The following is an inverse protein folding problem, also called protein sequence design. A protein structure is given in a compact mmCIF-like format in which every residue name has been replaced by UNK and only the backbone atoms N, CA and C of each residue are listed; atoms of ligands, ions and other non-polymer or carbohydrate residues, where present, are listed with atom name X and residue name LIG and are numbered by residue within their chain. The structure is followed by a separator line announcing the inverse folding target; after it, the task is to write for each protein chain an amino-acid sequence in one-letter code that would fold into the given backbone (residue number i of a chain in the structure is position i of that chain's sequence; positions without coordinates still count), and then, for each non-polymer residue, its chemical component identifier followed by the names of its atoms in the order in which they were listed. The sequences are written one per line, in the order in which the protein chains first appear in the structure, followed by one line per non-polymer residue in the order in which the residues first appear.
data_IF_761298932671
#
_entry.id   IF_761298932671
#
_cell.length_a   1.000
_cell.length_b   1.000
_cell.length_c   1.000
_cell.angle_alpha   90.00
_cell.angle_beta   90.00
_cell.angle_gamma   90.00
#
_symmetry.space_group_name_H-M   'P 1'
#
loop_
_entity.id
_entity.type
_entity.pdbx_description
1 polymer ?
#
# COMPACT_ATOMS: atom_id res chain seq x y z
N UNK A 1 -26.00 -49.00 49.19
CA UNK A 1 -24.80 -48.89 47.77
C UNK A 1 -25.52 -47.77 46.45
N UNK A 2 -27.41 -47.76 46.28
CA UNK A 2 -27.85 -46.94 44.92
C UNK A 2 -27.47 -45.70 44.94
N UNK A 3 -27.29 -44.87 46.34
CA UNK A 3 -26.99 -43.59 45.71
C UNK A 3 -25.54 -43.14 45.75
N UNK A 4 -24.29 -44.06 45.89
CA UNK A 4 -23.00 -43.51 45.68
C UNK A 4 -22.90 -43.37 43.53
N UNK A 5 -23.77 -44.51 43.13
CA UNK A 5 -23.82 -45.15 42.13
C UNK A 5 -24.19 -44.14 41.51
N UNK A 6 -25.69 -43.40 41.84
CA UNK A 6 -26.45 -42.16 41.04
C UNK A 6 -25.70 -41.02 40.95
N UNK A 7 -24.96 -40.81 42.02
CA UNK A 7 -23.91 -39.85 42.19
C UNK A 7 -23.09 -39.74 41.19
N UNK A 8 -22.39 -40.88 41.31
CA UNK A 8 -21.30 -41.17 40.18
C UNK A 8 -21.54 -40.79 38.72
N UNK A 9 -22.86 -41.15 38.71
CA UNK A 9 -23.36 -41.41 37.47
C UNK A 9 -23.57 -40.19 36.65
N UNK A 10 -23.93 -38.74 37.94
CA UNK A 10 -24.31 -37.24 37.55
C UNK A 10 -23.22 -36.89 37.36
N UNK A 11 -22.29 -37.24 38.16
CA UNK A 11 -20.68 -36.54 37.90
C UNK A 11 -19.86 -36.80 36.40
N UNK A 12 -20.55 -38.37 36.46
CA UNK A 12 -20.15 -38.38 34.75
C UNK A 12 -20.77 -37.93 33.53
N UNK A 13 -22.09 -37.63 33.81
CA UNK A 13 -22.87 -37.34 33.02
C UNK A 13 -22.62 -35.63 32.78
N UNK A 14 -22.21 -34.80 33.71
CA UNK A 14 -21.67 -33.76 34.18
C UNK A 14 -20.32 -33.32 32.79
N UNK A 15 -19.24 -34.25 33.15
CA UNK A 15 -18.05 -34.22 32.73
C UNK A 15 -18.36 -34.54 31.21
N UNK A 16 -19.34 -34.85 30.50
CA UNK A 16 -19.42 -35.67 29.43
C UNK A 16 -19.78 -34.33 28.77
N UNK A 17 -20.94 -33.36 29.40
CA UNK A 17 -21.54 -32.18 28.83
C UNK A 17 -20.27 -30.93 29.05
N UNK A 18 -19.65 -31.11 29.58
CA UNK A 18 -18.65 -30.14 29.83
C UNK A 18 -17.49 -30.42 28.96
N UNK A 19 -17.21 -31.30 28.67
CA UNK A 19 -16.42 -31.62 27.47
C UNK A 19 -17.04 -31.78 25.90
N UNK A 20 -18.03 -31.75 26.11
CA UNK A 20 -19.25 -31.59 24.87
C UNK A 20 -19.04 -30.28 24.86
N UNK A 21 -19.27 -29.27 25.37
CA UNK A 21 -19.40 -27.35 25.59
C UNK A 21 -18.10 -27.01 25.20
N UNK A 22 -17.11 -27.68 25.52
CA UNK A 22 -15.31 -27.42 25.30
C UNK A 22 -15.08 -27.69 23.39
N UNK A 23 -15.66 -28.63 23.33
CA UNK A 23 -15.36 -29.19 21.74
C UNK A 23 -16.13 -27.94 20.96
N UNK A 24 -17.40 -27.97 21.35
CA UNK A 24 -18.03 -26.95 20.63
C UNK A 24 -17.58 -25.55 20.30
N UNK A 25 -17.14 -25.17 21.81
CA UNK A 25 -16.17 -23.75 21.88
C UNK A 25 -15.04 -23.48 20.79
N UNK A 26 -14.34 -24.72 21.23
CA UNK A 26 -12.81 -25.03 20.10
C UNK A 26 -13.06 -25.11 18.51
N UNK A 27 -14.85 -25.84 18.13
CA UNK A 27 -15.03 -25.78 17.19
C UNK A 27 -15.28 -24.54 16.43
N UNK A 28 -16.20 -23.50 17.45
CA UNK A 28 -16.46 -22.12 17.15
C UNK A 28 -15.67 -21.25 16.95
N UNK A 29 -14.51 -21.18 17.65
CA UNK A 29 -13.47 -20.62 17.34
C UNK A 29 -12.72 -20.84 16.51
N UNK A 30 -12.38 -21.92 15.63
CA UNK A 30 -11.91 -22.99 14.52
C UNK A 30 -12.50 -22.55 13.43
N UNK A 31 -13.48 -21.73 13.38
CA UNK A 31 -14.94 -21.58 12.45
C UNK A 31 -14.54 -20.13 12.08
N UNK A 32 -14.09 -19.53 13.23
CA UNK A 32 -13.97 -17.92 13.33
C UNK A 32 -12.49 -17.66 13.21
N UNK A 33 -11.59 -18.60 12.11
CA UNK A 33 -10.59 -18.10 11.77
C UNK A 33 -11.36 -16.35 10.77
N UNK A 34 -10.51 -15.60 10.96
CA UNK A 34 -11.41 -14.09 9.58
C UNK A 34 -10.44 -14.28 8.38
N UNK A 35 -11.33 -14.91 7.41
CA UNK A 35 -10.83 -14.57 6.00
C UNK A 35 -9.72 -13.56 6.07
N UNK A 36 -8.83 -13.78 5.11
CA UNK A 36 -8.06 -12.85 5.09
C UNK A 36 -8.14 -11.84 4.25
N UNK A 37 -8.19 -10.78 4.73
CA UNK A 37 -8.00 -9.56 4.20
C UNK A 37 -7.02 -8.86 3.99
N UNK A 38 -6.93 -7.99 2.62
CA UNK A 38 -5.84 -7.44 1.89
C UNK A 38 -5.83 -6.10 1.85
N UNK A 39 -4.99 -5.43 2.13
CA UNK A 39 -4.73 -3.74 1.48
C UNK A 39 -4.18 -3.66 0.55
N UNK A 40 -4.45 -3.11 -0.35
CA UNK A 40 -3.50 -2.67 -1.54
C UNK A 40 -4.00 -1.22 -1.99
N UNK A 41 -2.38 -0.50 -2.55
CA UNK A 41 -2.37 0.43 -3.05
C UNK A 41 -3.52 0.42 -4.78
N UNK A 42 -3.08 1.80 -4.85
CA UNK A 42 -3.96 2.16 -6.46
C UNK A 42 -3.49 1.76 -7.45
N UNK A 43 -2.11 1.28 -7.54
CA UNK A 43 -1.13 0.78 -8.84
C UNK A 43 -2.01 -0.51 -9.16
N UNK A 44 -2.16 -1.39 -8.35
CA UNK A 44 -2.67 -3.12 -8.11
C UNK A 44 -4.48 -3.46 -8.19
N UNK A 45 -5.13 -1.94 -8.25
CA UNK A 45 -6.22 -1.99 -8.60
C UNK A 45 -7.35 -2.82 -9.72
N UNK A 46 -6.70 -1.78 -10.61
CA UNK A 46 -6.69 -2.81 -12.11
C UNK A 46 -6.99 -3.94 -12.09
N UNK A 47 -5.50 -5.14 -11.50
CA UNK A 47 -5.64 -6.31 -11.23
C UNK A 47 -6.16 -6.79 -10.74
N UNK A 48 -6.14 -6.72 -9.82
CA UNK A 48 -7.39 -7.31 -8.36
C UNK A 48 -8.41 -6.86 -9.24
N UNK A 49 -8.99 -5.95 -10.17
CA UNK A 49 -10.56 -5.99 -9.87
C UNK A 49 -11.02 -7.20 -11.17
N UNK A 50 -9.96 -7.82 -11.92
CA UNK A 50 -9.96 -8.21 -13.40
C UNK A 50 -9.55 -9.38 -12.80
N UNK A 51 -9.08 -10.14 -11.70
CA UNK A 51 -9.03 -11.36 -11.16
C UNK A 51 -9.56 -11.57 -10.17
N UNK A 52 -10.11 -11.12 -9.09
CA UNK A 52 -11.50 -11.24 -8.08
C UNK A 52 -12.03 -11.92 -8.85
N UNK A 53 -12.86 -12.22 -9.79
CA UNK A 53 -14.22 -12.69 -10.33
C UNK A 53 -13.75 -14.56 -10.57
N UNK A 54 -12.09 -14.66 -11.43
CA UNK A 54 -11.99 -15.62 -12.00
C UNK A 54 -10.93 -16.40 -10.30
N UNK A 55 -10.33 -15.76 -9.13
CA UNK A 55 -9.75 -16.49 -8.45
C UNK A 55 -10.90 -16.64 -7.00
N UNK A 56 -12.16 -16.37 -7.05
CA UNK A 56 -12.77 -16.07 -6.28
C UNK A 56 -13.24 -15.56 -4.74
N UNK A 57 -12.33 -14.10 -5.05
CA UNK A 57 -12.45 -13.13 -4.33
C UNK A 57 -13.25 -11.85 -4.61
N UNK A 58 -13.36 -11.32 -3.63
CA UNK A 58 -14.23 -9.91 -3.62
C UNK A 58 -12.68 -8.97 -3.60
N UNK A 59 -13.31 -7.81 -4.52
CA UNK A 59 -12.39 -6.61 -4.35
C UNK A 59 -12.86 -5.60 -4.11
N UNK A 60 -12.82 -4.67 -3.06
CA UNK A 60 -13.57 -4.02 -2.73
C UNK A 60 -12.63 -2.60 -2.43
N UNK A 61 -13.55 -1.28 -3.24
CA UNK A 61 -12.64 0.03 -3.20
C UNK A 61 -13.27 0.75 -2.16
N UNK A 62 -12.72 1.39 -1.59
CA UNK A 62 -12.84 2.29 -0.06
C UNK A 62 -13.86 2.84 -1.07
N UNK A 63 -15.05 3.97 -0.67
CA UNK A 63 -15.66 5.05 -1.04
C UNK A 63 -15.03 6.62 -0.65
N UNK A 64 -14.08 6.56 0.67
CA UNK A 64 -13.61 7.61 0.89
C UNK A 64 -12.17 7.33 0.16
N UNK A 65 -12.37 8.11 -1.11
CA UNK A 65 -11.16 7.49 -1.85
C UNK A 65 -9.69 8.44 -0.70
N UNK A 66 -9.93 9.27 -0.55
CA UNK A 66 -8.85 10.26 0.20
C UNK A 66 -8.79 10.99 1.66
N UNK A 67 -8.82 9.86 2.67
CA UNK A 67 -8.25 9.75 4.28
C UNK A 67 -7.00 9.93 4.57
N UNK A 68 -6.34 10.40 3.79
CA UNK A 68 -4.71 10.60 3.76
C UNK A 68 -4.40 11.30 4.78
N UNK A 69 -5.74 12.22 5.76
CA UNK A 69 -5.35 12.29 7.74
C UNK A 69 -4.73 11.74 8.42
N UNK A 70 -4.27 12.30 9.29
CA UNK A 70 -3.87 11.66 10.29
C UNK A 70 -5.08 11.56 11.14
N UNK A 71 -5.40 10.79 11.66
CA UNK A 71 -6.14 10.01 13.02
C UNK A 71 -6.15 10.22 14.24
N UNK A 72 -7.05 10.65 14.72
CA UNK A 72 -6.82 10.32 16.25
C UNK A 72 -6.90 9.13 16.99
N UNK A 73 -6.45 8.67 18.21
CA UNK A 73 -6.39 7.10 18.41
C UNK A 73 -8.10 6.11 18.20
N UNK A 74 -8.89 7.26 18.62
CA UNK A 74 -10.25 6.52 18.34
C UNK A 74 -10.69 6.33 16.90
N UNK A 75 -10.37 7.32 15.66
CA UNK A 75 -10.85 7.30 14.70
C UNK A 75 -10.01 6.40 14.32
N UNK A 76 -8.84 5.86 14.40
CA UNK A 76 -7.91 4.54 13.84
C UNK A 76 -8.74 3.45 14.59
N UNK A 77 -9.05 3.59 15.52
CA UNK A 77 -9.91 1.90 16.01
C UNK A 77 -11.02 2.01 15.61
N UNK A 78 -12.31 3.07 15.57
CA UNK A 78 -12.94 3.19 14.72
C UNK A 78 -13.15 2.38 13.05
N UNK A 79 -11.80 3.07 12.49
CA UNK A 79 -11.76 2.59 10.82
C UNK A 79 -11.19 0.81 10.99
N UNK A 80 -10.38 0.50 11.70
CA UNK A 80 -9.69 -0.88 12.35
C UNK A 80 -11.13 -1.62 12.34
N UNK A 81 -12.08 -1.52 13.23
CA UNK A 81 -13.27 -2.02 13.56
C UNK A 81 -13.79 -1.99 12.68
N UNK A 82 -14.35 -1.26 11.40
CA UNK A 82 -14.85 -1.32 10.37
C UNK A 82 -14.76 -1.85 8.92
N UNK A 83 -13.09 -2.19 9.34
CA UNK A 83 -12.77 -3.30 8.23
C UNK A 83 -12.87 -4.48 8.60
N UNK A 84 -12.35 -4.65 10.10
CA UNK A 84 -12.66 -6.21 10.48
C UNK A 84 -13.86 -6.71 9.92
N UNK A 85 -15.42 -5.76 10.76
CA UNK A 85 -16.53 -6.43 10.37
C UNK A 85 -17.00 -5.99 8.37
N UNK A 86 -16.22 -5.47 7.99
CA UNK A 86 -16.23 -5.68 6.74
C UNK A 86 -15.41 -6.94 6.24
N UNK A 87 -14.43 -7.27 6.60
CA UNK A 87 -13.89 -8.78 6.69
C UNK A 87 -15.16 -9.96 6.92
N UNK A 88 -15.33 -10.01 7.87
CA UNK A 88 -16.62 -11.04 8.26
C UNK A 88 -17.20 -11.25 8.12
N UNK A 89 -17.69 -9.59 7.13
CA UNK A 89 -19.03 -10.11 6.05
C UNK A 89 -18.90 -10.71 4.60
N UNK A 90 -17.84 -10.65 4.62
CA UNK A 90 -18.13 -11.83 3.31
C UNK A 90 -17.40 -13.25 3.66
N UNK A 91 -18.03 -14.33 3.12
CA UNK A 91 -17.33 -15.87 3.24
C UNK A 91 -16.48 -16.37 2.58
N UNK A 92 -15.92 -15.23 1.24
CA UNK A 92 -14.72 -15.52 0.48
C UNK A 92 -13.71 -14.04 1.17
N UNK A 93 -12.24 -14.54 0.51
CA UNK A 93 -11.03 -14.02 0.59
C UNK A 93 -11.57 -12.58 0.01
N UNK A 94 -11.31 -11.50 1.13
CA UNK A 94 -11.56 -10.08 0.38
C UNK A 94 -10.08 -9.07 0.17
N UNK A 95 -10.10 -8.38 -1.05
CA UNK A 95 -9.04 -7.65 -1.30
C UNK A 95 -9.71 -6.08 -0.95
N UNK A 96 -9.30 -4.91 -0.34
CA UNK A 96 -9.49 -4.00 0.02
C UNK A 96 -8.79 -3.13 -0.33
N UNK A 97 -8.64 -2.01 -0.84
CA UNK A 97 -7.83 -1.11 -1.67
C UNK A 97 -8.56 0.53 -0.97
N UNK A 98 -7.42 1.16 -0.76
CA UNK A 98 -7.95 2.43 0.32
C UNK A 98 -6.51 3.38 0.23
N UNK A 99 -6.61 4.99 -0.24
CA UNK A 99 -5.84 5.87 -0.05
C UNK A 99 -5.51 6.14 1.58
N UNK A 100 -4.99 5.40 2.44
CA UNK A 100 -4.68 5.72 3.68
C UNK A 100 -3.87 5.29 4.76
N UNK A 101 -3.03 6.16 5.38
CA UNK A 101 -2.24 5.67 6.11
C UNK A 101 -2.06 3.98 6.89
N UNK A 102 -1.22 3.48 7.50
CA UNK A 102 -1.28 2.54 7.97
C UNK A 102 -2.00 2.31 9.12
N UNK A 103 -2.94 1.42 9.02
CA UNK A 103 -3.70 1.18 10.19
C UNK A 103 -3.54 0.21 10.97
N UNK A 104 -2.68 0.52 12.77
CA UNK A 104 -2.34 -0.62 12.99
C UNK A 104 -3.32 -1.48 14.15
N UNK A 105 -3.99 -2.63 13.55
CA UNK A 105 -4.77 -3.53 13.65
C UNK A 105 -4.45 -3.81 15.40
N UNK A 106 -3.33 -4.20 15.06
CA UNK A 106 -2.72 -5.28 16.38
C UNK A 106 -2.87 -3.71 17.42
N UNK A 107 -2.11 -2.82 17.85
CA UNK A 107 -2.48 -1.85 18.61
C UNK A 107 -4.04 -1.69 19.07
N UNK A 108 -4.99 -1.54 18.62
CA UNK A 108 -6.20 -2.08 18.49
C UNK A 108 -6.29 -3.33 18.98
N UNK A 109 -5.94 -4.30 19.57
CA UNK A 109 -6.52 -5.61 20.11
C UNK A 109 -6.82 -6.34 18.83
N UNK A 110 -6.91 -6.13 17.84
CA UNK A 110 -7.28 -7.04 16.52
C UNK A 110 -5.96 -7.69 16.26
N UNK A 111 -6.30 -9.25 16.30
CA UNK A 111 -5.58 -10.43 15.88
C UNK A 111 -6.32 -11.41 15.02
N UNK A 112 -5.78 -12.13 14.26
CA UNK A 112 -4.85 -11.64 13.51
C UNK A 112 -5.05 -10.13 12.52
N UNK A 113 -3.92 -9.45 12.55
CA UNK A 113 -3.99 -8.62 11.47
C UNK A 113 -4.06 -8.76 9.92
N UNK A 114 -4.60 -7.90 9.51
CA UNK A 114 -5.09 -8.05 7.87
C UNK A 114 -3.67 -8.34 7.41
N UNK A 115 -3.38 -8.85 6.08
CA UNK A 115 -2.35 -8.97 5.17
C UNK A 115 -2.20 -7.48 4.25
N UNK A 116 -1.04 -6.94 4.71
CA UNK A 116 -0.82 -5.51 4.02
C UNK A 116 0.24 -6.04 2.50
N UNK A 117 -0.13 -4.68 1.52
CA UNK A 117 0.86 -4.94 0.72
C UNK A 117 0.49 -3.28 0.09
N UNK A 118 2.00 -3.44 -0.87
CA UNK A 118 1.88 -1.72 -1.38
C UNK A 118 2.71 -1.36 -2.58
N UNK A 119 2.74 -0.97 -3.07
CA UNK A 119 3.34 -0.61 -4.35
C UNK A 119 4.26 1.15 -3.62
N UNK A 120 5.71 0.99 -4.21
CA UNK A 120 6.33 2.32 -4.03
C UNK A 120 6.78 2.44 -5.56
N UNK A 121 7.42 3.78 -5.53
CA UNK A 121 8.33 4.22 -6.86
C UNK A 121 9.22 5.08 -6.15
N UNK A 122 10.14 5.09 -6.89
CA UNK A 122 11.53 6.40 -6.92
C UNK A 122 10.81 7.77 -6.41
N UNK A 123 11.28 8.14 -4.95
CA UNK A 123 10.66 9.38 -4.96
C UNK A 123 11.03 10.54 -5.57
N UNK A 124 11.88 11.07 -6.71
CA UNK A 124 11.94 11.64 -7.49
C UNK A 124 11.74 11.72 -8.58
N UNK A 125 11.03 10.34 -9.05
CA UNK A 125 10.22 10.03 -10.41
C UNK A 125 8.40 10.18 -9.95
N UNK A 126 8.87 9.92 -8.68
CA UNK A 126 7.49 10.49 -8.54
C UNK A 126 7.16 11.99 -7.86
N UNK A 127 7.54 12.40 -7.61
CA UNK A 127 7.47 14.23 -7.19
C UNK A 127 7.37 14.52 -8.91
N UNK A 128 8.38 14.19 -9.55
CA UNK A 128 8.11 14.85 -11.14
C UNK A 128 7.07 14.39 -11.49
N UNK A 129 6.54 12.94 -11.25
CA UNK A 129 4.88 12.67 -12.12
C UNK A 129 4.18 13.16 -11.33
N UNK A 130 4.35 13.82 -9.81
CA UNK A 130 3.06 14.30 -9.31
C UNK A 130 2.98 15.70 -9.60
N UNK A 131 4.37 16.13 -10.35
CA UNK A 131 4.27 17.99 -10.61
C UNK A 131 3.79 17.94 -11.54
N UNK A 132 3.76 17.26 -12.72
CA UNK A 132 3.06 17.29 -14.15
C UNK A 132 1.42 17.07 -14.22
N UNK A 133 1.06 16.04 -13.06
CA UNK A 133 -0.06 15.36 -13.26
C UNK A 133 -0.88 16.28 -12.84
N UNK A 134 -0.13 17.38 -11.87
CA UNK A 134 -0.91 18.22 -11.31
C UNK A 134 -1.82 19.47 -12.28
N UNK A 135 -0.32 19.55 -13.26
CA UNK A 135 -0.60 20.81 -14.00
C UNK A 135 -1.17 20.21 -15.75
N UNK A 136 -0.89 18.88 -15.97
CA UNK A 136 -0.97 18.47 -17.58
C UNK A 136 -2.31 17.14 -17.50
N UNK A 137 -2.43 16.40 -16.08
CA UNK A 137 -2.86 15.35 -16.02
C UNK A 137 -4.80 15.82 -16.10
N UNK A 138 -5.79 14.72 -15.73
CA UNK A 138 -6.47 14.76 -15.32
C UNK A 138 -7.00 15.04 -13.85
N UNK A 139 -6.05 15.98 -12.73
CA UNK A 139 -6.09 15.97 -11.80
C UNK A 139 -7.63 17.05 -11.39
N UNK A 140 -7.89 16.43 -10.45
CA UNK A 140 -9.69 17.44 -10.17
C UNK A 140 -9.56 18.91 -10.10
N UNK A 141 -8.34 19.24 -9.74
CA UNK A 141 -8.20 21.02 -9.26
C UNK A 141 -6.92 21.47 -10.16
N UNK A 142 -6.91 20.81 -11.09
CA UNK A 142 -5.52 20.79 -12.03
C UNK A 142 -6.03 22.72 -12.84
N UNK A 143 -6.99 23.29 -12.63
CA UNK A 143 -7.15 24.69 -12.84
C UNK A 143 -6.80 25.38 -12.18
N UNK A 144 -7.06 24.91 -11.13
CA UNK A 144 -6.76 26.01 -9.80
C UNK A 144 -5.33 25.79 -9.61
N UNK A 145 -4.38 24.61 -9.57
CA UNK A 145 -3.27 24.99 -9.83
C UNK A 145 -2.55 25.34 -10.52
N UNK A 146 -2.90 25.03 -11.86
CA UNK A 146 -2.58 26.56 -12.88
C UNK A 146 -2.54 27.64 -12.69
N UNK A 147 -4.29 28.00 -12.03
CA UNK A 147 -4.58 29.53 -11.82
C UNK A 147 -3.08 30.02 -10.83
N UNK A 148 -2.97 29.32 -9.68
CA UNK A 148 -1.64 29.57 -8.75
C UNK A 148 -0.26 29.65 -9.13
N UNK A 149 -0.41 29.15 -10.68
CA UNK A 149 1.16 29.29 -10.84
C UNK A 149 1.21 30.28 -12.08
N UNK A 150 -0.51 31.00 -12.53
CA UNK A 150 -0.17 31.63 -13.89
C UNK A 150 0.34 32.88 -13.95
N UNK A 151 1.32 33.09 -12.54
CA UNK A 151 1.88 34.68 -12.90
C UNK A 151 2.79 34.41 -14.66
N UNK A 152 3.15 35.57 -14.81
CA UNK A 152 4.08 35.35 -16.07
C UNK A 152 5.33 35.53 -15.59
N UNK A 153 5.68 33.92 -15.73
CA UNK A 153 7.43 34.10 -15.59
C UNK A 153 8.53 35.28 -16.01
N UNK A 154 9.94 35.30 -15.53
CA UNK A 154 10.65 36.04 -15.78
C UNK A 154 10.95 35.51 -17.45
N UNK A 155 10.80 34.44 -17.79
CA UNK A 155 11.04 33.52 -19.26
C UNK A 155 9.82 34.28 -20.30
N UNK A 156 8.88 34.92 -20.02
CA UNK A 156 7.90 35.33 -21.29
C UNK A 156 7.03 34.07 -21.25
N UNK A 157 6.77 33.18 -20.30
CA UNK A 157 5.88 31.65 -20.06
C UNK A 157 5.05 31.67 -19.50
N UNK A 158 3.85 30.56 -19.31
CA UNK A 158 3.43 30.61 -18.15
C UNK A 158 4.02 29.40 -17.06
N UNK A 159 3.82 29.94 -16.12
CA UNK A 159 5.22 29.27 -15.03
C UNK A 159 3.99 27.81 -14.82
N UNK A 160 2.75 27.46 -15.09
CA UNK A 160 1.71 26.22 -15.20
C UNK A 160 2.36 25.47 -16.88
N UNK A 161 3.33 26.04 -17.56
CA UNK A 161 3.80 24.92 -18.77
C UNK A 161 4.95 24.99 -18.60
N UNK A 162 5.84 25.18 -17.71
CA UNK A 162 7.34 25.01 -17.52
C UNK A 162 7.52 23.13 -16.97
N UNK A 163 9.35 23.32 -17.23
CA UNK A 163 9.53 21.72 -16.69
C UNK A 163 10.28 21.94 -15.32
N UNK A 164 10.08 21.08 -14.69
CA UNK A 164 10.08 20.69 -13.32
C UNK A 164 12.05 21.45 -12.98
N UNK A 165 12.47 21.37 -13.74
CA UNK A 165 13.98 22.17 -13.54
C UNK A 165 13.98 23.80 -13.79
N UNK A 166 13.14 24.44 -14.80
CA UNK A 166 12.29 26.03 -14.98
C UNK A 166 11.96 26.23 -13.49
N UNK A 167 10.93 25.35 -13.03
CA UNK A 167 10.42 25.40 -11.89
C UNK A 167 11.03 25.57 -10.46
N UNK A 168 11.83 24.64 -10.26
CA UNK A 168 13.05 24.62 -9.51
C UNK A 168 13.84 25.96 -9.48
N UNK A 169 13.84 26.50 -10.36
CA UNK A 169 15.15 27.80 -11.13
C UNK A 169 14.56 28.93 -10.65
N UNK A 170 13.08 28.82 -9.97
CA UNK A 170 12.08 30.24 -9.76
C UNK A 170 10.83 29.52 -8.85
N UNK A 171 11.65 29.25 -7.72
CA UNK A 171 10.59 28.93 -6.89
C UNK A 171 9.29 30.00 -5.77
N UNK A 172 9.59 31.00 -6.36
CA UNK A 172 8.88 32.30 -6.07
C UNK A 172 7.83 32.28 -6.92
N UNK A 173 7.75 31.39 -8.29
CA UNK A 173 6.53 31.70 -9.60
C UNK A 173 6.19 30.20 -9.69
N UNK A 174 6.66 29.30 -8.89
CA UNK A 174 6.48 27.88 -8.61
C UNK A 174 6.31 26.77 -7.71
N UNK A 175 5.56 27.21 -6.46
CA UNK A 175 5.38 26.96 -5.32
C UNK A 175 4.71 24.90 -5.58
N UNK A 176 4.94 24.53 -6.53
CA UNK A 176 4.06 22.99 -6.76
C UNK A 176 5.05 22.04 -5.57
N UNK A 177 6.46 22.08 -5.62
CA UNK A 177 7.22 21.55 -4.73
C UNK A 177 7.98 22.14 -3.83
N UNK A 178 8.20 21.70 -2.59
CA UNK A 178 9.01 22.17 -1.80
C UNK A 178 8.42 22.64 -0.50
N UNK A 179 7.18 23.29 0.05
CA UNK A 179 6.46 23.84 0.79
C UNK A 179 6.29 22.73 2.38
N UNK A 180 5.98 21.57 1.65
CA UNK A 180 5.24 20.87 2.87
C UNK A 180 6.55 19.21 2.47
N UNK A 181 7.43 19.12 4.10
CA UNK A 181 7.83 18.07 3.69
C UNK A 181 7.29 16.78 4.05
N UNK A 182 5.74 16.50 4.68
CA UNK A 182 4.83 15.28 4.16
C UNK A 182 4.68 15.13 3.05
N UNK A 183 4.03 16.26 2.26
CA UNK A 183 3.93 15.73 0.72
C UNK A 183 5.07 15.55 -0.29
N UNK A 184 6.31 15.80 0.72
CA UNK A 184 7.26 15.70 -0.34
C UNK A 184 8.02 14.11 0.20
N UNK A 185 7.75 14.00 1.30
CA UNK A 185 7.75 12.76 1.98
C UNK A 185 6.23 11.47 1.91
N UNK A 186 5.52 11.36 1.26
CA UNK A 186 4.27 11.09 1.52
C UNK A 186 4.56 9.93 1.43
N UNK A 187 5.44 8.95 1.41
CA UNK A 187 5.50 7.36 1.22
C UNK A 187 5.69 7.33 2.79
N UNK A 188 6.72 7.85 3.26
CA UNK A 188 7.16 8.36 4.79
C UNK A 188 5.87 7.88 5.61
N UNK A 189 5.16 9.11 5.85
CA UNK A 189 4.01 9.17 5.91
C UNK A 189 3.09 8.36 5.65
N UNK A 190 2.89 7.72 4.50
CA UNK A 190 1.66 6.60 4.56
C UNK A 190 2.27 5.35 5.74
N UNK A 191 3.55 4.90 5.13
CA UNK A 191 4.11 3.87 5.62
C UNK A 191 3.88 4.14 7.55
N UNK A 192 4.47 5.25 8.28
CA UNK A 192 4.39 5.49 9.29
C UNK A 192 2.88 5.45 10.11
N UNK A 193 1.82 5.28 9.14
CA UNK A 193 0.83 5.14 10.22
C UNK A 193 -0.01 6.16 11.11
N UNK A 194 -0.25 6.20 12.17
CA UNK A 194 -1.17 6.98 12.86
C UNK A 194 -0.65 7.00 14.25
N UNK A 195 0.33 6.72 14.48
CA UNK A 195 1.72 6.38 15.92
C UNK A 195 1.92 8.13 16.32
N UNK A 196 2.00 8.88 17.48
CA UNK A 196 2.09 9.86 17.77
C UNK A 196 3.72 9.95 16.87
N UNK A 197 4.42 9.81 16.62
CA UNK A 197 5.51 10.05 16.21
C UNK A 197 5.54 10.17 14.35
N UNK A 198 4.48 10.04 13.60
CA UNK A 198 3.94 10.33 12.95
C UNK A 198 3.36 11.33 12.28
N UNK A 199 3.60 12.35 13.40
CA UNK A 199 3.04 14.18 12.80
C UNK A 199 3.88 14.25 12.71
N UNK A 200 5.14 14.36 13.69
CA UNK A 200 6.87 15.57 13.22
C UNK A 200 7.35 14.42 12.24
N UNK A 201 7.65 15.24 11.28
CA UNK A 201 8.27 14.62 10.29
C UNK A 201 9.85 14.49 10.55
N UNK A 202 10.46 13.72 10.66
CA UNK A 202 11.97 13.47 11.29
C UNK A 202 12.51 11.59 11.35
N UNK A 203 13.71 11.27 11.93
CA UNK A 203 14.00 9.97 11.72
C UNK A 203 13.05 9.39 12.56
N UNK A 204 12.05 9.66 13.59
CA UNK A 204 11.33 9.03 14.45
C UNK A 204 10.37 8.34 13.37
N UNK A 205 9.48 9.24 12.61
CA UNK A 205 8.72 8.68 11.57
C UNK A 205 9.03 7.46 10.67
N UNK A 206 10.59 8.25 10.07
CA UNK A 206 11.42 7.08 8.79
C UNK A 206 11.91 6.04 9.91
N UNK A 207 11.88 5.71 11.29
CA UNK A 207 12.19 4.43 11.71
C UNK A 207 10.69 3.90 12.14
N UNK A 208 9.97 4.62 12.39
CA UNK A 208 8.70 4.29 12.43
C UNK A 208 7.86 3.82 11.13
N UNK A 209 8.12 4.21 10.18
CA UNK A 209 7.82 3.72 8.43
C UNK A 209 8.21 2.76 8.22
N UNK A 210 10.06 2.09 8.54
CA UNK A 210 10.52 0.91 8.32
C UNK A 210 10.33 -0.06 9.22
N UNK A 211 9.60 0.14 10.22
CA UNK A 211 8.98 -0.54 11.39
C UNK A 211 7.70 -1.55 10.63
N UNK A 212 6.78 -0.73 10.13
CA UNK A 212 5.40 -0.77 9.61
C UNK A 212 6.16 -1.70 8.58
N UNK A 213 6.44 -0.70 7.64
CA UNK A 213 7.14 -1.56 6.17
C UNK A 213 7.30 -3.30 6.63
N UNK A 214 7.88 -3.63 7.52
CA UNK A 214 8.30 -5.05 7.92
C UNK A 214 7.17 -6.21 8.24
N UNK A 215 6.15 -5.16 8.36
CA UNK A 215 4.63 -6.09 8.93
C UNK A 215 3.98 -6.51 7.62
N UNK A 216 4.04 -5.40 6.30
CA UNK A 216 3.79 -6.02 5.12
C UNK A 216 4.28 -7.04 4.60
N UNK A 217 3.28 -8.18 3.85
CA UNK A 217 3.74 -9.10 3.71
C UNK A 217 4.74 -9.24 2.43
N UNK A 218 4.46 -7.76 1.66
CA UNK A 218 4.92 -8.10 0.35
C UNK A 218 5.02 -6.04 -0.22
N UNK A 219 6.12 -5.42 -0.63
CA UNK A 219 5.96 -3.92 -1.05
C UNK A 219 6.96 -4.10 -2.29
N UNK A 220 5.71 -3.60 -3.08
CA UNK A 220 6.67 -3.89 -4.59
C UNK A 220 7.39 -2.87 -5.21
N UNK A 221 8.20 -2.60 -6.30
CA UNK A 221 8.51 -1.53 -7.20
C UNK A 221 7.55 -1.24 -8.07
N UNK A 222 7.58 0.28 -8.60
CA UNK A 222 6.76 0.51 -9.80
C UNK A 222 7.69 0.12 -11.09
N UNK A 223 8.69 0.68 -10.47
CA UNK A 223 9.84 0.54 -11.68
C UNK A 223 10.20 -1.15 -11.96
N UNK A 224 9.40 -1.74 -11.23
CA UNK A 224 10.07 -3.39 -11.18
C UNK A 224 8.17 -4.24 -11.20
N UNK A 225 7.96 -3.36 -11.89
CA UNK A 225 5.98 -3.57 -11.77
C UNK A 225 5.78 -5.26 -12.40
N UNK A 226 6.45 -6.13 -12.79
CA UNK A 226 5.99 -7.52 -13.56
C UNK A 226 7.02 -8.31 -12.38
N UNK A 227 8.15 -8.44 -11.79
CA UNK A 227 8.64 -8.68 -10.90
C UNK A 227 8.15 -8.75 -9.39
N UNK A 228 7.36 -7.32 -9.09
CA UNK A 228 6.90 -7.33 -8.01
C UNK A 228 4.90 -8.32 -8.43
N UNK A 229 4.50 -7.99 -9.46
CA UNK A 229 3.48 -8.88 -9.51
C UNK A 229 3.58 -10.42 -9.49
N UNK A 230 4.90 -11.07 -10.25
CA UNK A 230 4.92 -12.03 -9.97
C UNK A 230 5.81 -12.52 -8.11
N UNK A 231 5.91 -11.42 -7.20
CA UNK A 231 6.25 -11.86 -5.90
C UNK A 231 4.48 -11.58 -5.38
N UNK A 232 3.87 -10.82 -5.50
CA UNK A 232 2.45 -10.73 -5.14
C UNK A 232 1.92 -12.15 -5.43
N UNK A 233 1.92 -12.37 -6.47
CA UNK A 233 1.15 -14.12 -7.53
C UNK A 233 1.93 -14.87 -6.26
N UNK A 234 3.36 -14.99 -6.28
CA UNK A 234 3.83 -16.36 -5.18
C UNK A 234 3.55 -16.58 -3.92
N UNK A 235 3.11 -14.82 -3.20
CA UNK A 235 3.19 -14.78 -1.61
C UNK A 235 1.22 -14.95 -1.06
N UNK A 236 0.46 -14.16 -2.32
CA UNK A 236 -0.40 -14.38 -1.95
C UNK A 236 -1.34 -14.99 -3.42
N UNK A 237 -1.64 -16.19 -3.61
CA UNK A 237 -1.83 -17.27 -4.55
C UNK A 237 -3.32 -17.13 -4.61
N UNK A 238 -3.79 -16.77 -3.88
CA UNK A 238 -6.00 -16.87 -3.93
C UNK A 238 -5.80 -14.87 -4.35
N UNK A 239 -5.11 -14.37 -4.35
CA UNK A 239 -5.62 -12.95 -5.22
C UNK A 239 -5.03 -12.38 -6.39
N UNK A 240 -3.26 -13.19 -6.60
CA UNK A 240 -2.48 -12.90 -7.70
C UNK A 240 -2.27 -14.48 -8.29
N UNK A 241 -2.67 -15.13 -7.79
CA UNK A 241 -2.15 -16.73 -8.32
C UNK A 241 -2.74 -17.24 -9.84
N UNK A 242 -2.81 -18.04 -10.41
CA UNK A 242 -3.76 -18.30 -11.85
C UNK A 242 -2.25 -19.19 -12.90
N UNK A 243 -2.78 -19.88 -13.95
CA UNK A 243 -1.75 -20.25 -14.25
C UNK A 243 -0.23 -20.24 -14.90
N UNK A 244 -0.45 -18.80 -15.37
CA UNK A 244 0.29 -18.18 -15.66
C UNK A 244 1.51 -17.69 -14.29
N UNK A 245 1.45 -17.81 -13.19
CA UNK A 245 2.18 -17.29 -12.21
C UNK A 245 3.03 -18.47 -11.52
N UNK A 246 1.82 -19.96 -12.06
CA UNK A 246 3.14 -20.83 -11.77
C UNK A 246 4.40 -21.02 -12.53
N UNK A 247 4.06 -20.58 -13.92
CA UNK A 247 5.04 -20.75 -14.86
C UNK A 247 6.42 -19.78 -14.86
N UNK A 248 6.71 -18.57 -14.10
CA UNK A 248 7.54 -17.82 -13.49
C UNK A 248 7.20 -16.76 -14.47
N UNK A 249 7.97 -15.33 -14.29
CA UNK A 249 7.86 -14.37 -14.67
C UNK A 249 7.87 -14.01 -16.78
N UNK A 250 8.69 -15.25 -16.61
CA UNK A 250 8.71 -14.79 -18.27
C UNK A 250 7.48 -15.19 -19.09
N UNK A 251 6.18 -15.99 -18.55
CA UNK A 251 4.89 -16.38 -19.35
C UNK A 251 3.44 -15.70 -18.90
N UNK A 252 3.84 -14.66 -17.97
CA UNK A 252 2.61 -13.61 -17.94
C UNK A 252 2.36 -12.68 -19.12
N UNK A 253 1.07 -12.98 -19.87
CA UNK A 253 0.91 -12.95 -21.57
C UNK A 253 0.61 -11.28 -21.29
N UNK A 254 1.64 -10.71 -21.90
CA UNK A 254 1.81 -9.50 -22.18
C UNK A 254 0.77 -8.42 -22.74
N UNK A 255 -0.46 -9.15 -23.54
CA UNK A 255 -1.40 -8.37 -23.41
C UNK A 255 -2.44 -8.35 -22.09
N UNK A 256 -2.51 -9.04 -20.81
CA UNK A 256 -3.20 -8.63 -19.94
C UNK A 256 -2.37 -7.86 -18.82
N UNK A 257 -1.29 -8.22 -18.67
CA UNK A 257 -0.38 -6.83 -18.18
C UNK A 257 -0.62 -5.59 -18.49
N UNK A 258 -0.20 -5.46 -20.36
CA UNK A 258 -0.71 -4.23 -20.80
C UNK A 258 -1.99 -3.47 -20.37
N UNK A 259 -3.47 -4.27 -20.23
CA UNK A 259 -4.46 -3.94 -19.62
C UNK A 259 -4.06 -2.98 -18.50
N UNK A 260 -3.55 -3.50 -17.64
CA UNK A 260 -3.73 -2.88 -16.18
C UNK A 260 -2.46 -1.59 -16.32
N UNK A 261 -1.13 -1.96 -17.16
CA UNK A 261 0.13 -0.77 -17.70
C UNK A 261 -0.56 0.37 -18.72
N UNK A 262 -1.36 -0.32 -19.13
CA UNK A 262 -2.02 1.13 -20.22
C UNK A 262 -3.06 1.67 -19.33
N UNK A 263 -3.64 1.40 -17.97
CA UNK A 263 -4.31 2.09 -17.07
C UNK A 263 -3.99 3.14 -16.59
N UNK A 264 -2.73 2.46 -15.92
CA UNK A 264 -1.73 3.50 -14.89
C UNK A 264 -0.35 3.82 -15.66
N UNK A 265 -0.53 4.31 -17.54
CA UNK A 265 0.85 5.13 -18.34
C UNK A 265 0.46 6.73 -17.60
N UNK A 266 1.49 7.22 -17.23
CA UNK A 266 0.83 8.42 -17.46
C UNK A 266 1.67 9.69 -18.96
N UNK A 267 0.42 9.70 -19.48
CA UNK A 267 0.07 10.16 -21.06
C UNK A 267 0.59 11.47 -20.84
N UNK A 268 0.97 12.31 -20.01
CA UNK A 268 1.49 13.70 -19.67
C UNK A 268 2.77 13.76 -18.94
N UNK A 269 3.33 12.79 -18.60
CA UNK A 269 4.91 12.52 -19.07
C UNK A 269 5.28 13.84 -19.11
N UNK A 270 5.99 14.77 -18.40
CA UNK A 270 7.18 15.56 -18.57
C UNK A 270 8.85 15.10 -18.57
N UNK A 271 9.63 16.28 -19.40
CA UNK A 271 11.15 15.55 -19.61
C UNK A 271 11.64 15.23 -18.14
N UNK A 272 12.58 14.42 -18.23
CA UNK A 272 13.32 13.97 -16.40
C UNK A 272 13.91 15.29 -16.23
N UNK A 273 14.23 15.67 -14.85
CA UNK A 273 15.44 16.38 -14.10
C UNK A 273 16.42 16.14 -14.35
N UNK A 274 17.41 17.70 -14.67
CA UNK A 274 18.76 17.92 -14.55
C UNK A 274 19.51 17.15 -13.06
N UNK A 275 20.73 16.71 -13.41
CA UNK A 275 21.45 16.45 -12.08
C UNK A 275 20.96 17.39 -11.02
N UNK A 276 21.10 18.49 -11.46
CA UNK A 276 20.90 19.48 -10.45
C UNK A 276 19.60 19.26 -9.70
N UNK A 277 18.63 19.43 -10.67
CA UNK A 277 17.21 19.59 -10.34
C UNK A 277 17.47 18.50 -9.36
N UNK A 278 17.97 16.76 -10.09
CA UNK A 278 17.59 15.64 -9.28
C UNK A 278 18.12 15.61 -8.20
N UNK A 279 19.18 16.36 -7.94
CA UNK A 279 19.26 17.02 -6.20
C UNK A 279 18.77 17.21 -4.98
N UNK A 280 18.03 19.19 -5.59
CA UNK A 280 16.87 19.42 -4.95
C UNK A 280 15.93 18.40 -4.56
N UNK A 281 15.31 17.55 -5.55
CA UNK A 281 14.02 17.31 -5.47
C UNK A 281 14.43 16.20 -4.09
N UNK A 282 15.11 15.15 -4.30
CA UNK A 282 16.11 14.17 -3.68
C UNK A 282 16.22 14.67 -1.95
N UNK A 283 16.72 15.78 -2.31
CA UNK A 283 16.66 16.65 -0.49
C UNK A 283 15.26 17.37 -0.40
N UNK A 284 14.30 17.56 -0.98
CA UNK A 284 12.90 17.39 -0.20
C UNK A 284 12.07 16.20 0.35
N UNK A 285 12.85 15.39 -0.76
CA UNK A 285 12.09 13.78 -0.37
C UNK A 285 13.16 12.44 0.38
N UNK A 286 13.94 13.52 1.17
CA UNK A 286 15.15 12.65 2.12
C UNK A 286 14.28 11.63 2.38
N UNK A 287 13.29 11.78 3.43
CA UNK A 287 12.71 10.33 4.09
C UNK A 287 12.18 9.52 3.27
N UNK A 288 12.16 9.97 2.08
CA UNK A 288 11.34 9.04 0.83
C UNK A 288 12.18 8.24 0.03
N UNK A 289 13.41 8.75 -0.06
CA UNK A 289 14.77 7.75 -0.43
C UNK A 289 15.46 6.91 0.93
N UNK A 290 15.46 7.27 1.83
CA UNK A 290 15.62 6.52 2.63
C UNK A 290 14.65 5.56 3.05
N UNK A 291 13.41 5.65 2.91
CA UNK A 291 12.57 4.40 3.08
C UNK A 291 11.85 3.45 2.01
N UNK A 292 12.40 4.29 0.71
CA UNK A 292 12.69 3.57 -0.63
C UNK A 292 13.94 2.49 -0.93
N UNK A 293 14.98 3.02 -0.19
CA UNK A 293 16.28 2.22 -0.26
C UNK A 293 15.97 1.18 0.72
N UNK A 294 15.33 1.22 1.98
CA UNK A 294 14.96 0.08 2.78
C UNK A 294 13.63 -0.63 1.75
N UNK A 295 12.73 0.04 1.26
CA UNK A 295 11.65 -1.16 0.47
C UNK A 295 12.82 -1.97 -0.43
N UNK A 296 13.68 -1.18 -1.37
CA UNK A 296 14.34 -2.03 -2.60
C UNK A 296 15.21 -2.74 -1.47
N UNK A 297 15.79 -2.94 -0.51
CA UNK A 297 16.31 -3.86 -0.30
C UNK A 297 15.31 -5.09 0.21
N UNK A 298 14.14 -4.61 1.05
CA UNK A 298 13.27 -5.81 1.15
C UNK A 298 12.42 -6.53 -0.37
N UNK A 299 12.09 -5.49 -0.97
CA UNK A 299 11.80 -6.58 -2.26
C UNK A 299 13.05 -7.28 -3.08
N UNK A 300 14.03 -7.17 -3.06
CA UNK A 300 14.85 -7.95 -3.76
C UNK A 300 15.22 -9.22 -2.33
N UNK A 301 15.52 -9.34 -0.84
CA UNK A 301 14.90 -10.31 -0.47
C UNK A 301 14.27 -11.19 -0.58
N UNK A 302 12.74 -10.67 -0.56
CA UNK A 302 11.43 -11.19 -0.88
C UNK A 302 11.62 -12.01 -2.02
N UNK A 303 11.92 -11.39 -3.31
CA UNK A 303 11.92 -11.78 -4.87
C UNK A 303 13.44 -13.01 -4.88
N UNK A 304 14.25 -12.90 -4.15
CA UNK A 304 15.31 -13.97 -4.27
C UNK A 304 15.05 -15.11 -2.74
N UNK A 305 14.26 -14.50 -2.08
CA UNK A 305 14.12 -15.93 -1.37
C UNK A 305 12.36 -16.81 -2.15
N UNK A 306 11.47 -16.31 -3.36
CA UNK A 306 10.98 -16.50 -4.20
C UNK A 306 11.39 -17.11 -5.64
N UNK A 307 12.72 -17.25 -5.58
CA UNK A 307 13.73 -17.44 -7.10
C UNK A 307 12.67 -16.98 -7.97
N UNK A 308 12.67 -15.47 -8.09
CA UNK A 308 12.17 -14.73 -9.02
C UNK A 308 13.38 -14.26 -10.05
N UNK A 309 13.16 -14.04 -11.41
CA UNK A 309 14.24 -13.28 -12.10
C UNK A 309 14.62 -11.80 -11.85
N UNK A 310 15.95 -11.30 -11.10
CA UNK A 310 16.23 -9.82 -10.72
C UNK A 310 16.66 -9.11 -11.59
N UNK A 311 16.15 -7.93 -11.84
CA UNK A 311 17.21 -6.75 -12.79
C UNK A 311 18.46 -6.42 -11.65
N UNK A 312 19.45 -7.02 -11.54
CA UNK A 312 20.73 -6.41 -11.15
C UNK A 312 20.83 -4.69 -11.30
N UNK A 313 20.80 -4.24 -12.26
CA UNK A 313 21.21 -3.15 -13.35
C UNK A 313 20.24 -1.94 -12.17
N UNK A 314 19.29 -1.88 -11.36
CA UNK A 314 18.43 -1.01 -10.50
C UNK A 314 18.83 -1.34 -9.17
N UNK A 315 19.84 -2.28 -8.38
CA UNK A 315 20.37 -2.33 -6.91
C UNK A 315 21.65 -1.44 -7.47
N UNK A 316 22.05 -1.09 -8.84
CA UNK A 316 23.56 -0.87 -8.81
C UNK A 316 23.08 0.92 -9.40
N UNK A 317 21.75 1.52 -8.70
CA UNK A 317 21.71 2.48 -9.02
C UNK A 317 21.02 3.42 -7.65
N UNK A 318 21.35 2.99 -6.80
CA UNK A 318 20.54 3.01 -5.58
C UNK A 318 21.56 4.18 -4.68
#
# INVERSE_FOLDING_TARGET
MGKQQQQQQRQQQQQQQQQQQQQQQQQQQQQQQPNPGQLAGTSTKGLASVRAATNGFVHIGSTVYNDSAFFSFDKEAANVARLQALFAAHEVPVLYDQHTRYLDFERHGVQPAPAYINMVREPVARLVSLYYYKLRGSYPKREQYRAAVNARGPTGTVAADWSVDECLSHPQHCDLLGKSVEHNNLMTGFFCGHAPECQDFGEATLRKAQSNLDKYVAVGLAEEFDTSMALFARLLPDFYGGPEAAEGPDKVPADRLSEATSLNRNTHAGPPPSAAGYRQLAALALYDIELYRYAVARFYQHASACHLALNISHLLTL
#
